data_IF_991682533766
#
_entry.id   IF_991682533766
#
_cell.length_a   1.000
_cell.length_b   1.000
_cell.length_c   1.000
_cell.angle_alpha   90.00
_cell.angle_beta   90.00
_cell.angle_gamma   90.00
#
_symmetry.space_group_name_H-M   'P 1'
#
loop_
_entity.id
_entity.type
_entity.pdbx_description
1 polymer ?
#
# COMPACT_ATOMS: atom_id res chain seq x y z
N UNK A 1 -7.14 23.17 7.42
CA UNK A 1 -6.58 22.01 6.57
C UNK A 1 -5.27 21.44 6.80
N UNK A 2 -4.57 22.23 7.88
CA UNK A 2 -3.23 21.36 8.50
C UNK A 2 -3.34 19.84 9.11
N UNK A 3 -4.46 20.00 9.30
CA UNK A 3 -4.86 18.71 10.74
C UNK A 3 -5.41 17.20 10.20
N UNK A 4 -5.25 17.11 8.71
CA UNK A 4 -5.57 15.96 8.08
C UNK A 4 -4.58 14.98 7.91
N UNK A 5 -3.05 15.22 7.69
CA UNK A 5 -1.68 14.26 7.26
C UNK A 5 -0.98 14.11 8.51
N UNK A 6 -1.18 15.35 9.51
CA UNK A 6 -1.02 14.76 10.84
C UNK A 6 -0.85 13.14 11.13
N UNK A 7 -2.10 12.54 11.27
CA UNK A 7 -2.53 11.33 11.40
C UNK A 7 -1.11 10.54 10.60
N UNK A 8 -0.94 10.82 9.36
CA UNK A 8 -0.08 9.83 8.74
C UNK A 8 1.73 10.62 9.08
N UNK A 9 2.00 11.88 9.60
CA UNK A 9 3.33 11.92 10.11
C UNK A 9 4.56 11.01 10.41
N UNK A 10 3.52 9.75 10.90
CA UNK A 10 4.73 8.82 11.78
C UNK A 10 5.24 7.68 10.59
N UNK A 11 4.84 8.09 9.10
CA UNK A 11 5.33 7.27 7.76
C UNK A 11 6.63 7.93 7.71
N UNK A 12 6.73 9.06 7.86
CA UNK A 12 8.18 9.87 7.52
C UNK A 12 9.21 9.61 8.86
N UNK A 13 8.59 10.27 10.26
CA UNK A 13 9.53 9.92 11.54
C UNK A 13 9.15 8.35 12.38
N UNK A 14 9.09 7.66 11.69
CA UNK A 14 8.77 5.95 12.53
C UNK A 14 9.40 6.12 13.91
N UNK A 15 8.32 5.64 14.58
CA UNK A 15 8.54 5.26 15.76
C UNK A 15 8.70 3.82 16.26
N UNK A 16 9.11 3.41 16.76
CA UNK A 16 9.47 1.76 17.60
C UNK A 16 8.58 0.81 16.63
N UNK A 17 7.18 0.59 16.48
CA UNK A 17 6.78 0.09 15.74
C UNK A 17 6.63 -0.07 14.23
N UNK A 18 6.92 1.65 14.19
CA UNK A 18 6.46 2.09 12.77
C UNK A 18 7.80 2.06 11.96
N UNK A 19 9.34 1.58 12.63
CA UNK A 19 10.39 1.55 12.06
C UNK A 19 10.42 0.37 10.86
N UNK A 20 10.15 -0.81 11.02
CA UNK A 20 9.45 -2.06 10.43
C UNK A 20 9.18 -1.86 9.09
N UNK A 21 8.25 -0.61 8.63
CA UNK A 21 7.89 -0.28 7.30
C UNK A 21 8.93 0.27 6.33
N UNK A 22 10.23 0.30 7.37
CA UNK A 22 11.57 1.10 6.12
C UNK A 22 11.21 1.91 5.26
N UNK A 23 12.13 1.34 4.06
CA UNK A 23 12.14 3.00 3.08
C UNK A 23 11.47 1.77 1.45
N UNK A 24 10.87 0.62 2.38
CA UNK A 24 10.38 -0.23 1.32
C UNK A 24 9.10 -1.03 1.57
N UNK A 25 8.27 -1.08 1.10
CA UNK A 25 6.90 -1.67 1.45
C UNK A 25 5.78 -0.96 1.10
N UNK A 26 4.64 -1.80 1.00
CA UNK A 26 3.24 -1.77 0.28
C UNK A 26 2.13 -1.77 1.40
N UNK A 27 1.53 -1.02 1.51
CA UNK A 27 -0.11 -1.44 2.14
C UNK A 27 -1.08 -0.83 1.53
N UNK A 28 -2.18 -2.53 0.98
CA UNK A 28 -2.96 -2.63 0.90
C UNK A 28 -4.51 -2.82 1.27
N UNK A 29 -6.09 -2.66 1.12
CA UNK A 29 -7.11 -2.64 1.86
C UNK A 29 -7.52 -2.87 0.57
N UNK A 30 -8.38 -4.22 1.41
CA UNK A 30 -9.67 -4.94 0.56
C UNK A 30 -10.58 -4.39 1.14
N UNK A 31 -11.95 -4.74 0.32
CA UNK A 31 -13.04 -4.24 0.85
C UNK A 31 -13.73 -5.87 1.20
N UNK A 32 -14.52 -6.20 2.46
CA UNK A 32 -14.82 -6.97 2.34
C UNK A 32 -14.82 -8.61 2.21
N UNK A 33 -13.44 -8.64 1.80
CA UNK A 33 -12.52 -9.69 2.53
C UNK A 33 -12.35 -9.81 3.57
N UNK A 34 -12.15 -11.22 3.97
CA UNK A 34 -11.40 -11.78 5.49
C UNK A 34 -9.84 -12.03 5.23
N UNK A 35 -9.60 -11.73 5.78
CA UNK A 35 -7.64 -11.94 6.46
C UNK A 35 -7.04 -13.14 5.23
N UNK A 36 -7.95 -14.52 5.44
CA UNK A 36 -7.59 -15.68 5.01
C UNK A 36 -7.79 -15.76 3.39
N UNK A 37 -9.04 -14.83 3.19
CA UNK A 37 -9.15 -14.77 1.39
C UNK A 37 -8.50 -14.01 0.69
N UNK A 38 -7.81 -12.65 1.58
CA UNK A 38 -6.66 -12.01 0.84
C UNK A 38 -5.30 -12.72 1.40
N UNK A 39 -5.10 -13.76 2.33
CA UNK A 39 -4.00 -13.99 2.03
C UNK A 39 -4.10 -14.85 0.71
N UNK A 40 -4.56 -16.16 0.81
CA UNK A 40 -5.37 -17.09 -0.22
C UNK A 40 -4.78 -16.38 -1.47
N UNK A 41 -4.85 -14.83 -2.00
CA UNK A 41 -5.05 -14.25 -3.25
C UNK A 41 -3.73 -13.94 -3.40
N UNK A 42 -2.67 -13.67 -2.27
CA UNK A 42 -1.22 -12.91 -2.36
C UNK A 42 -0.65 -14.68 -2.27
N UNK A 43 -1.16 -15.55 -1.73
CA UNK A 43 -0.24 -17.08 -2.04
C UNK A 43 0.00 -17.56 -3.40
N UNK A 44 0.82 -18.28 -3.47
CA UNK A 44 1.00 -19.10 -4.71
C UNK A 44 -0.08 -19.91 -5.08
N UNK A 45 -0.14 -20.50 -5.95
CA UNK A 45 -1.51 -21.25 -6.74
C UNK A 45 -1.24 -22.35 -6.09
N UNK A 46 -2.57 -23.10 -5.53
CA UNK A 46 -2.64 -24.08 -4.66
C UNK A 46 -1.92 -24.27 -3.12
N UNK A 47 -1.82 -22.80 -2.83
CA UNK A 47 -1.61 -22.61 -1.04
C UNK A 47 -3.10 -22.01 -0.65
N UNK A 48 -4.05 -22.64 0.28
CA UNK A 48 -4.87 -22.20 1.16
C UNK A 48 -5.03 -22.66 2.10
N UNK A 49 -5.22 -21.40 2.92
CA UNK A 49 -5.35 -21.20 4.58
C UNK A 49 -3.97 -21.72 5.29
N UNK A 50 -3.18 -21.01 4.69
CA UNK A 50 -1.43 -21.43 5.24
C UNK A 50 -1.60 -20.10 5.50
N UNK A 51 -1.75 -19.52 6.86
CA UNK A 51 -1.68 -18.64 7.75
C UNK A 51 -0.83 -18.61 8.72
N UNK A 52 0.03 -18.17 9.52
CA UNK A 52 0.09 -17.80 10.92
C UNK A 52 0.26 -16.69 11.27
N UNK A 53 -0.38 -16.44 12.63
CA UNK A 53 -0.70 -15.23 13.31
C UNK A 53 0.86 -14.92 14.10
N UNK A 54 1.40 -13.51 13.97
CA UNK A 54 2.44 -13.37 13.97
C UNK A 54 2.48 -11.53 14.04
N UNK A 55 3.39 -11.07 15.12
CA UNK A 55 3.30 -9.38 15.20
C UNK A 55 4.01 -8.96 13.90
N UNK A 56 3.98 -7.42 14.14
CA UNK A 56 4.56 -7.16 12.75
C UNK A 56 6.27 -7.41 13.19
N UNK A 57 6.85 -7.53 14.50
CA UNK A 57 8.08 -7.86 14.55
C UNK A 57 8.82 -9.07 14.12
N UNK A 58 7.52 -9.92 14.01
CA UNK A 58 7.71 -11.79 13.42
C UNK A 58 7.89 -11.71 12.03
N UNK A 59 6.87 -10.69 11.63
CA UNK A 59 6.77 -10.55 10.32
C UNK A 59 7.91 -10.09 10.02
N UNK A 60 8.98 -9.10 10.18
CA UNK A 60 10.01 -8.53 10.14
C UNK A 60 11.05 -9.39 9.98
N UNK A 61 11.29 -10.56 10.88
CA UNK A 61 12.40 -11.68 10.98
C UNK A 61 12.15 -12.25 9.92
N UNK A 62 11.03 -12.75 9.52
CA UNK A 62 10.62 -13.87 8.23
C UNK A 62 11.26 -13.26 7.10
N UNK A 63 10.85 -11.87 6.67
CA UNK A 63 11.22 -11.05 5.45
C UNK A 63 12.37 -11.29 5.99
N UNK A 64 13.09 -10.92 7.05
CA UNK A 64 14.63 -10.63 6.90
C UNK A 64 15.44 -11.74 6.60
N UNK A 65 14.82 -12.90 6.92
CA UNK A 65 15.80 -14.24 6.30
C UNK A 65 15.06 -14.50 4.82
N UNK A 66 14.11 -14.42 4.28
CA UNK A 66 13.76 -14.48 3.19
C UNK A 66 14.76 -13.67 2.60
N UNK A 67 14.64 -12.42 2.10
CA UNK A 67 15.45 -11.28 1.81
C UNK A 67 17.34 -11.75 1.52
N UNK A 68 17.31 -12.46 2.99
CA UNK A 68 19.21 -13.37 2.99
C UNK A 68 19.24 -14.16 1.81
N UNK A 69 18.42 -14.86 1.72
CA UNK A 69 18.46 -16.27 1.07
C UNK A 69 17.99 -15.70 -0.59
N UNK A 70 17.39 -14.89 -0.63
CA UNK A 70 16.93 -14.35 -2.12
C UNK A 70 17.41 -12.84 -2.71
N UNK A 71 18.99 -12.45 -1.27
CA UNK A 71 19.06 -11.30 -2.30
C UNK A 71 18.18 -9.79 -2.27
N UNK A 72 17.26 -10.21 -2.04
CA UNK A 72 16.00 -9.15 -2.43
C UNK A 72 15.39 -9.22 -3.44
N UNK A 73 15.95 -10.01 -4.56
CA UNK A 73 15.52 -10.03 -6.26
C UNK A 73 14.06 -9.99 -5.76
N UNK A 74 13.30 -10.94 -5.02
CA UNK A 74 11.80 -11.30 -4.85
C UNK A 74 11.10 -10.27 -3.70
N UNK A 75 11.68 -9.44 -3.59
CA UNK A 75 11.07 -8.54 -1.96
C UNK A 75 11.44 -8.99 -1.07
N UNK A 76 10.26 -8.75 0.00
CA UNK A 76 10.15 -9.32 1.33
C UNK A 76 9.58 -10.73 1.13
N UNK A 77 8.74 -11.39 0.34
CA UNK A 77 8.07 -12.59 -0.04
C UNK A 77 7.11 -13.16 1.04
N UNK A 78 6.76 -12.41 1.76
CA UNK A 78 5.43 -12.35 3.09
C UNK A 78 4.35 -11.04 3.02
N UNK A 79 3.32 -11.48 3.56
CA UNK A 79 2.46 -10.67 3.71
C UNK A 79 2.02 -10.92 4.72
N UNK A 80 1.37 -9.95 5.93
CA UNK A 80 1.00 -9.63 6.84
C UNK A 80 -0.63 -9.30 6.46
N UNK A 81 -1.54 -9.77 7.33
CA UNK A 81 -3.41 -9.42 7.03
C UNK A 81 -3.86 -9.11 8.05
N UNK A 82 -5.11 -8.48 8.28
CA UNK A 82 -5.10 -8.02 9.89
C UNK A 82 -7.04 -7.38 9.02
N UNK A 83 -7.91 -7.58 9.86
CA UNK A 83 -9.20 -7.05 9.41
C UNK A 83 -9.38 -5.68 10.08
N UNK A 84 -9.92 -4.69 9.43
CA UNK A 84 -9.95 -3.17 10.22
C UNK A 84 -11.36 -2.41 9.33
N UNK A 85 -12.32 -2.18 10.35
CA UNK A 85 -13.17 -1.30 9.71
C UNK A 85 -14.36 -2.07 8.16
N UNK A 86 -13.96 -3.19 8.30
CA UNK A 86 -14.83 -3.97 7.23
C UNK A 86 -14.27 -3.63 5.70
N UNK A 87 -12.75 -3.86 6.03
CA UNK A 87 -11.59 -3.80 5.38
C UNK A 87 -10.71 -4.94 5.84
N UNK A 88 -9.69 -5.36 4.60
CA UNK A 88 -8.90 -6.37 5.53
C UNK A 88 -7.71 -5.06 4.74
N UNK A 89 -6.69 -5.39 5.64
CA UNK A 89 -5.48 -4.63 5.55
C UNK A 89 -4.38 -5.29 5.38
N UNK A 90 -3.54 -5.43 3.98
CA UNK A 90 -1.94 -5.84 3.92
C UNK A 90 -0.69 -5.39 3.90
N UNK A 91 -0.16 -5.84 4.42
CA UNK A 91 1.13 -5.75 4.83
C UNK A 91 2.23 -6.40 4.22
N UNK A 92 2.98 -5.64 3.42
CA UNK A 92 4.28 -6.09 3.10
C UNK A 92 5.58 -5.12 2.87
N UNK A 93 6.12 -5.68 3.66
CA UNK A 93 7.75 -5.35 4.20
C UNK A 93 8.64 -5.68 2.92
N UNK A 94 9.94 -4.97 2.83
CA UNK A 94 10.19 -4.78 1.54
C UNK A 94 9.25 -5.64 0.48
N UNK A 95 8.25 -5.21 0.10
CA UNK A 95 7.69 -5.69 -0.82
C UNK A 95 6.62 -4.85 -1.34
N UNK A 96 6.09 -5.42 -3.02
CA UNK A 96 5.88 -4.14 -3.29
C UNK A 96 4.15 -4.91 -4.78
N UNK A 97 4.17 -5.96 -4.10
CA UNK A 97 3.20 -7.17 -4.99
C UNK A 97 1.84 -6.41 -5.38
N UNK A 98 1.17 -5.69 -4.19
CA UNK A 98 0.02 -5.53 -4.56
C UNK A 98 -0.06 -3.98 -5.79
N UNK A 99 0.82 -3.21 -6.18
CA UNK A 99 0.58 -2.56 -6.71
C UNK A 99 1.05 -3.07 -8.60
N UNK A 100 1.63 -4.66 -8.06
CA UNK A 100 2.04 -5.04 -10.03
C UNK A 100 1.04 -5.28 -10.77
N UNK A 101 1.22 -5.24 -11.70
CA UNK A 101 0.22 -5.54 -12.66
C UNK A 101 -0.54 -7.19 -12.93
N UNK A 102 0.45 -7.81 -12.78
CA UNK A 102 0.40 -9.50 -12.58
C UNK A 102 0.12 -9.70 -11.24
N UNK A 103 -0.44 -9.02 -10.42
CA UNK A 103 -0.86 -9.37 -8.98
C UNK A 103 -2.16 -8.62 -8.71
N UNK A 104 -2.01 -7.51 -9.25
CA UNK A 104 -3.37 -6.47 -8.93
C UNK A 104 -4.89 -6.71 -9.31
N UNK A 105 -4.94 -7.39 -10.61
CA UNK A 105 -5.95 -8.33 -11.46
C UNK A 105 -6.63 -9.31 -10.30
N UNK A 106 -5.57 -10.17 -9.66
CA UNK A 106 -6.11 -11.46 -8.69
C UNK A 106 -6.64 -10.78 -7.63
N UNK A 107 -5.51 -9.89 -7.17
CA UNK A 107 -5.66 -8.84 -5.86
C UNK A 107 -7.44 -8.80 -5.60
N UNK A 108 -7.56 -7.83 -6.26
CA UNK A 108 -8.74 -6.89 -6.80
C UNK A 108 -10.18 -7.55 -6.98
N UNK A 109 -10.36 -8.81 -7.21
CA UNK A 109 -11.51 -9.89 -8.18
C UNK A 109 -11.97 -9.73 -6.91
N UNK A 110 -13.40 -9.22 -7.72
CA UNK A 110 -14.72 -9.17 -6.76
C UNK A 110 -14.18 -8.75 -5.54
N UNK A 111 -13.48 -7.39 -5.33
CA UNK A 111 -13.62 -6.73 -3.88
C UNK A 111 -13.19 -5.11 -4.62
N UNK A 112 -13.20 -4.06 -4.47
CA UNK A 112 -12.29 -3.20 -4.04
C UNK A 112 -11.42 -3.27 -3.36
N UNK A 113 -9.83 -2.49 -3.79
CA UNK A 113 -8.87 -2.68 -3.37
C UNK A 113 -8.02 -1.22 -3.50
N UNK A 114 -7.47 -0.79 -2.36
CA UNK A 114 -6.60 0.44 -2.44
C UNK A 114 -5.08 -0.15 -1.82
N UNK A 115 -3.92 0.54 -2.58
CA UNK A 115 -2.52 -0.05 -2.26
C UNK A 115 -1.80 1.15 -2.63
N UNK A 116 -1.00 1.30 -1.05
CA UNK A 116 -0.24 2.59 -1.30
C UNK A 116 1.11 2.09 -1.15
N UNK A 117 2.95 2.17 -1.96
CA UNK A 117 3.94 1.23 -2.26
C UNK A 117 4.94 2.63 -2.03
N UNK A 118 5.50 2.47 -0.77
CA UNK A 118 6.54 3.22 -1.27
C UNK A 118 7.87 2.29 -1.09
N UNK A 119 8.72 2.97 -2.19
CA UNK A 119 9.93 2.09 -2.57
C UNK A 119 11.49 3.21 -2.93
N UNK A 120 12.16 3.43 -1.79
CA UNK A 120 12.53 5.04 -1.94
C UNK A 120 14.00 4.25 -3.23
N UNK A 121 14.00 3.37 -3.84
CA UNK A 121 15.05 3.18 -4.73
C UNK A 121 14.55 2.52 -6.42
N UNK A 122 13.25 3.19 -6.37
CA UNK A 122 12.18 3.40 -7.85
C UNK A 122 11.06 3.88 -7.28
N UNK A 123 10.24 3.53 -7.75
CA UNK A 123 9.24 4.63 -7.75
C UNK A 123 7.61 4.11 -7.08
N UNK A 124 7.41 4.94 -6.31
CA UNK A 124 6.30 5.21 -5.32
C UNK A 124 5.03 5.09 -6.33
N UNK A 125 4.18 4.11 -5.27
CA UNK A 125 2.79 3.61 -6.11
C UNK A 125 1.41 4.07 -5.38
N UNK A 126 0.19 4.83 -6.02
CA UNK A 126 -1.02 4.71 -5.73
C UNK A 126 -1.65 3.50 -7.21
N UNK A 127 -2.60 2.80 -6.15
CA UNK A 127 -3.61 2.12 -7.08
C UNK A 127 -4.97 1.65 -6.38
N UNK A 128 -5.84 2.13 -7.48
CA UNK A 128 -7.42 2.08 -7.14
C UNK A 128 -8.22 1.12 -8.04
N UNK A 129 -8.70 -0.08 -7.57
CA UNK A 129 -8.90 -1.44 -8.62
C UNK A 129 -10.29 -1.79 -8.23
N UNK A 130 -10.68 -2.43 -9.01
CA UNK A 130 -12.18 -2.68 -8.58
C UNK A 130 -12.37 -4.16 -9.66
N UNK A 131 -12.80 -5.06 -9.07
CA UNK A 131 -13.14 -6.04 -9.85
C UNK A 131 -12.08 -6.95 -10.86
N UNK A 132 -10.98 -6.49 -10.11
CA UNK A 132 -9.61 -7.33 -11.30
C UNK A 132 -9.32 -5.50 -12.12
N UNK A 133 -9.99 -4.85 -12.05
CA UNK A 133 -9.99 -3.65 -13.42
C UNK A 133 -9.20 -2.60 -12.46
N UNK A 134 -7.97 -2.29 -13.07
CA UNK A 134 -6.91 -0.55 -12.38
C UNK A 134 -7.94 0.39 -13.27
N UNK A 135 -8.96 0.87 -11.98
CA UNK A 135 -9.29 2.04 -12.08
C UNK A 135 -8.55 3.51 -12.25
N UNK A 136 -7.57 3.58 -10.83
CA UNK A 136 -7.29 4.86 -11.09
C UNK A 136 -4.91 4.39 -10.89
N UNK A 137 -4.32 4.23 -11.31
CA UNK A 137 -3.10 4.64 -11.02
C UNK A 137 -2.54 5.88 -11.12
N UNK A 138 -1.46 6.06 -10.18
CA UNK A 138 -0.38 7.30 -10.41
C UNK A 138 0.53 7.18 -9.14
N UNK A 139 1.84 7.39 -9.87
CA UNK A 139 3.29 8.17 -8.62
C UNK A 139 2.87 9.21 -7.90
N UNK A 140 2.85 8.82 -6.34
CA UNK A 140 2.30 10.06 -5.02
C UNK A 140 3.04 11.37 -5.11
N UNK A 141 3.95 11.40 -6.11
CA UNK A 141 4.22 12.85 -6.35
C UNK A 141 3.92 13.65 -7.88
N UNK A 142 3.78 12.96 -8.24
CA UNK A 142 3.07 13.28 -9.77
C UNK A 142 1.19 13.07 -9.94
N UNK A 143 0.30 13.00 -8.53
CA UNK A 143 -1.31 12.70 -8.57
C UNK A 143 -2.30 13.73 -9.82
N UNK A 144 -1.67 14.51 -11.02
CA UNK A 144 -1.66 14.56 -11.83
C UNK A 144 -2.14 13.73 -13.39
N UNK A 145 -0.91 12.97 -12.98
CA UNK A 145 -0.25 11.70 -14.04
C UNK A 145 -1.12 10.75 -13.85
N UNK A 146 -1.99 10.24 -13.92
CA UNK A 146 -2.91 9.11 -13.60
C UNK A 146 -3.27 8.42 -14.82
N UNK A 147 -3.01 7.16 -14.73
CA UNK A 147 -3.32 5.87 -15.50
C UNK A 147 -4.79 5.37 -15.29
N UNK A 148 -4.95 3.78 -15.73
CA UNK A 148 -6.44 2.95 -15.65
C UNK A 148 -7.17 3.20 -16.19
N UNK A 149 -8.34 2.64 -16.15
CA UNK A 149 -9.86 3.10 -16.98
C UNK A 149 -10.53 3.74 -16.90
N UNK A 150 -11.21 4.91 -15.27
CA UNK A 150 -11.07 5.40 -14.97
C UNK A 150 -10.38 6.45 -14.16
N UNK A 151 -9.13 6.95 -15.00
CA UNK A 151 -7.88 7.43 -14.10
C UNK A 151 -8.55 8.90 -13.31
N UNK A 152 -9.49 9.58 -13.83
CA UNK A 152 -10.47 10.63 -13.16
C UNK A 152 -11.50 10.74 -11.85
N UNK A 153 -12.08 8.97 -11.57
CA UNK A 153 -12.82 9.11 -11.00
C UNK A 153 -12.30 9.24 -9.22
N UNK A 154 -11.36 9.22 -8.97
CA UNK A 154 -10.92 9.60 -7.64
C UNK A 154 -10.70 11.41 -7.81
N UNK A 155 -11.02 12.19 -8.64
CA UNK A 155 -10.72 13.45 -8.56
C UNK A 155 -11.42 14.36 -7.69
N UNK A 156 -12.77 13.71 -7.20
CA UNK A 156 -13.53 14.73 -5.51
C UNK A 156 -12.40 14.34 -4.42
N UNK A 157 -11.82 13.38 -4.61
CA UNK A 157 -10.97 12.77 -3.53
C UNK A 157 -9.73 13.58 -3.18
N UNK A 158 -8.78 13.60 -4.54
CA UNK A 158 -7.67 14.91 -4.74
C UNK A 158 -8.26 16.23 -4.22
N UNK A 159 -9.38 16.47 -5.16
CA UNK A 159 -9.41 17.54 -4.73
C UNK A 159 -9.46 18.30 -3.04
N UNK A 160 -10.12 17.47 -2.37
CA UNK A 160 -10.69 17.75 -0.65
C UNK A 160 -9.02 17.57 0.01
N UNK A 161 -7.96 16.85 -1.16
CA UNK A 161 -6.92 16.84 -0.27
C UNK A 161 -5.59 18.29 -1.12
N UNK A 162 -6.40 18.97 -1.82
CA UNK A 162 -5.37 19.89 -2.48
C UNK A 162 -4.14 19.92 -3.36
N UNK A 163 -4.68 18.01 -4.08
CA UNK A 163 -3.84 17.53 -5.12
C UNK A 163 -4.38 17.95 -6.33
N UNK A 164 -3.43 18.42 -7.36
CA UNK A 164 -3.80 18.74 -8.34
C UNK A 164 -4.06 17.30 -9.52
N UNK A 165 -5.51 17.55 -10.44
CA UNK A 165 -5.87 16.89 -10.90
C UNK A 165 -5.00 16.76 -12.60
N UNK A 166 -4.79 17.69 -12.82
CA UNK A 166 -3.94 17.82 -14.19
C UNK A 166 -2.49 17.78 -14.03
N UNK A 167 -2.27 17.51 -15.18
CA UNK A 167 -0.18 17.10 -15.11
C UNK A 167 -0.27 19.31 -15.14
N UNK A 168 0.89 18.76 -14.25
CA UNK A 168 1.61 20.51 -13.70
C UNK A 168 2.86 20.44 -14.53
N UNK A 169 3.32 21.86 -15.18
CA UNK A 169 4.13 22.33 -16.06
C UNK A 169 5.08 23.74 -15.55
N UNK A 170 6.01 23.46 -16.47
CA UNK A 170 6.72 24.41 -16.25
C UNK A 170 6.78 25.19 -14.36
N UNK A 171 6.73 26.17 -14.33
CA UNK A 171 6.96 27.56 -13.09
C UNK A 171 6.11 26.66 -11.82
N UNK A 172 4.31 26.21 -12.53
CA UNK A 172 3.40 25.29 -11.53
C UNK A 172 3.82 24.27 -10.86
N UNK A 173 4.89 23.44 -11.73
CA UNK A 173 5.56 21.97 -11.41
C UNK A 173 6.71 22.56 -10.74
N UNK A 174 7.59 23.51 -10.69
CA UNK A 174 8.61 23.75 -9.83
C UNK A 174 8.01 24.38 -8.19
N UNK A 175 6.96 25.23 -8.86
CA UNK A 175 6.47 26.03 -7.44
C UNK A 175 5.98 24.65 -6.17
N UNK A 176 5.11 23.76 -6.91
CA UNK A 176 4.56 22.78 -6.06
C UNK A 176 5.59 21.36 -5.96
N UNK A 177 6.61 21.22 -6.21
CA UNK A 177 7.24 20.26 -6.03
C UNK A 177 7.86 19.63 -4.33
N UNK A 178 8.60 20.27 -4.21
CA UNK A 178 8.75 19.96 -2.25
C UNK A 178 7.11 19.81 -1.64
N UNK A 179 6.48 20.08 -1.93
CA UNK A 179 4.69 20.14 -1.34
C UNK A 179 4.84 18.49 -1.80
N UNK A 180 4.85 18.56 -2.98
CA UNK A 180 4.16 17.25 -3.94
C UNK A 180 5.22 16.14 -3.32
N UNK A 181 6.06 16.16 -3.64
CA UNK A 181 7.26 15.07 -3.05
C UNK A 181 7.47 15.04 -1.54
N UNK A 182 7.65 15.98 -0.70
CA UNK A 182 8.20 16.17 0.51
C UNK A 182 7.10 14.86 1.60
N UNK A 183 5.89 15.66 1.02
CA UNK A 183 4.71 14.56 1.44
C UNK A 183 4.30 13.57 0.68
N UNK A 184 4.75 12.99 -0.37
CA UNK A 184 3.93 12.39 -1.08
C UNK A 184 3.09 11.12 -0.30
N UNK A 185 4.08 10.13 0.96
CA UNK A 185 3.79 9.09 1.01
C UNK A 185 2.32 9.46 1.42
N UNK A 186 2.26 10.23 2.79
CA UNK A 186 1.61 11.06 3.76
C UNK A 186 0.33 10.73 2.84
N UNK A 187 0.47 11.82 1.59
CA UNK A 187 -0.74 12.19 0.83
C UNK A 187 -1.42 11.10 0.20
N UNK A 188 -0.39 9.91 -0.19
CA UNK A 188 -1.33 8.98 -0.48
C UNK A 188 -2.23 7.95 0.44
N UNK A 189 -1.61 7.86 1.30
CA UNK A 189 -2.35 7.51 2.77
C UNK A 189 -3.40 8.15 3.38
N UNK A 190 -3.34 9.50 3.19
CA UNK A 190 -4.47 10.55 3.44
C UNK A 190 -5.85 10.04 2.19
N UNK A 191 -5.33 9.86 1.06
CA UNK A 191 -6.13 9.54 0.08
C UNK A 191 -6.80 8.13 0.13
N UNK A 192 -5.76 6.92 0.59
CA UNK A 192 -6.45 6.17 0.43
C UNK A 192 -7.78 5.59 1.83
N UNK A 193 -7.30 7.05 2.76
CA UNK A 193 -8.26 6.96 4.33
C UNK A 193 -9.66 7.80 3.58
N UNK A 194 -9.71 9.05 2.45
CA UNK A 194 -10.89 9.45 2.14
C UNK A 194 -11.63 8.29 1.07
N UNK A 195 -11.01 7.28 0.54
CA UNK A 195 -11.81 6.34 -0.38
C UNK A 195 -11.92 5.11 0.46
N UNK A 196 -11.23 4.84 1.70
CA UNK A 196 -11.91 3.53 2.30
C UNK A 196 -12.21 3.63 3.50
N UNK A 197 -12.38 4.90 4.02
CA UNK A 197 -12.61 5.46 5.69
C UNK A 197 -11.57 4.80 6.74
N UNK A 198 -10.66 3.93 6.57
CA UNK A 198 -9.48 3.39 7.14
C UNK A 198 -8.75 4.56 7.33
N UNK A 199 -7.66 4.95 8.48
CA UNK A 199 -6.94 5.75 8.41
C UNK A 199 -5.36 4.97 8.94
N UNK A 200 -4.88 4.84 8.38
CA UNK A 200 -3.42 4.14 8.24
C UNK A 200 -2.60 4.68 9.59
N UNK A 201 -3.01 4.37 10.84
CA UNK A 201 -2.16 4.98 11.95
C UNK A 201 -0.91 3.83 12.45
N UNK A 202 -0.26 4.57 12.97
CA UNK A 202 0.84 3.02 13.59
C UNK A 202 0.04 2.07 14.64
N UNK A 203 -0.36 2.37 15.19
CA UNK A 203 -1.46 1.45 16.08
C UNK A 203 -2.22 0.01 15.11
N UNK A 204 -2.31 0.10 14.12
CA UNK A 204 -3.00 -0.37 13.30
C UNK A 204 -1.63 -2.02 13.25
N UNK A 205 -0.87 -1.33 13.61
CA UNK A 205 0.70 -2.40 13.49
C UNK A 205 0.54 -2.90 14.99
N UNK A 206 -0.25 -2.71 16.02
CA UNK A 206 0.01 -3.46 17.12
C UNK A 206 -1.09 -4.33 17.13
N UNK A 207 -0.59 -5.63 17.19
CA UNK A 207 -1.44 -6.78 17.62
C UNK A 207 -1.56 -7.97 16.07
N UNK A 208 -1.85 -9.33 16.59
CA UNK A 208 -1.73 -10.41 15.51
C UNK A 208 -1.87 -10.13 13.89
N UNK A 209 -1.01 -10.30 12.92
CA UNK A 209 -1.27 -10.21 11.70
C UNK A 209 -1.22 -12.31 11.33
N UNK A 210 -2.37 -11.91 10.47
CA UNK A 210 -2.42 -13.04 9.94
C UNK A 210 -0.87 -13.40 8.37
N UNK A 211 0.03 -14.15 8.53
CA UNK A 211 0.72 -13.88 7.71
C UNK A 211 0.99 -15.04 6.85
N UNK A 212 1.49 -15.32 5.69
CA UNK A 212 2.10 -16.02 4.92
C UNK A 212 2.60 -15.60 3.65
N UNK A 213 3.27 -16.67 2.92
CA UNK A 213 3.99 -16.09 1.92
C UNK A 213 3.46 -15.71 0.61
N UNK A 214 3.77 -14.99 -0.66
CA UNK A 214 3.62 -14.26 -1.32
C UNK A 214 4.52 -15.47 -2.60
N UNK A 215 5.33 -16.05 -2.16
CA UNK A 215 5.99 -16.33 -3.82
C UNK A 215 6.47 -17.84 -2.67
N UNK A 216 6.49 -18.96 -3.86
CA UNK A 216 6.75 -20.20 -3.22
C UNK A 216 8.69 -19.90 -2.66
N UNK A 217 8.64 -21.04 -1.49
CA UNK A 217 10.22 -20.59 -0.79
C UNK A 217 11.36 -20.96 -1.87
N UNK A 218 12.13 -20.31 -1.74
CA UNK A 218 13.30 -21.18 -2.93
C UNK A 218 14.40 -21.31 -1.86
#
# INVERSE_FOLDING_TARGET
MADRLSQFTWLDKPGENARWLGEIFCVSFFRGLSPVEVLDRFGPEGTTGIGREMTIHDLGEVVGDFVRKTQGGSGGGYVGVRQVDGWSMAIELLGWYAVRPDYLTRLSRGCEMVAVSRHAYADDSFVYAVDGELITGFDPHLPGSRWGSEPDRINPDLHKLGLPTEILHDEAWEKSWHRLYDQRILRAFALAAEITGVVFTSSLLDGPLLVGPITQQA
#
